data_IF_597322388344
#
_entry.id   IF_597322388344
#
_cell.length_a   1.000
_cell.length_b   1.000
_cell.length_c   1.000
_cell.angle_alpha   90.00
_cell.angle_beta   90.00
_cell.angle_gamma   90.00
#
_symmetry.space_group_name_H-M   'P 1'
#
loop_
_entity.id
_entity.type
_entity.pdbx_description
1 polymer ?
#
# COMPACT_ATOMS: atom_id res chain seq x y z
N UNK A 1 -13.90 25.75 32.45
CA UNK A 1 -13.06 26.94 31.91
C UNK A 1 -11.48 27.44 32.22
N UNK A 2 -11.36 27.53 33.39
CA UNK A 2 -9.67 28.04 33.68
C UNK A 2 -8.93 26.74 33.17
N UNK A 3 -8.51 25.85 33.36
CA UNK A 3 -7.48 24.51 33.02
C UNK A 3 -7.51 25.02 30.86
N UNK A 4 -8.81 25.29 30.40
CA UNK A 4 -8.45 25.86 29.04
C UNK A 4 -7.57 26.86 28.81
N UNK A 5 -7.65 27.71 29.45
CA UNK A 5 -7.23 28.92 29.69
C UNK A 5 -6.26 29.23 29.98
N UNK A 6 -5.32 28.39 30.86
CA UNK A 6 -4.52 28.06 31.42
C UNK A 6 -3.36 27.60 30.52
N UNK A 7 -4.15 26.37 29.26
CA UNK A 7 -3.15 26.00 28.33
C UNK A 7 -2.95 26.89 27.69
N UNK A 8 -3.91 27.44 26.75
CA UNK A 8 -3.90 28.80 25.89
C UNK A 8 -3.00 29.88 26.06
N UNK A 9 -2.75 30.14 27.29
CA UNK A 9 -2.10 30.91 27.82
C UNK A 9 -0.17 30.70 27.81
N UNK A 10 -0.50 29.07 28.42
CA UNK A 10 0.97 28.70 28.11
C UNK A 10 1.47 28.46 26.53
N UNK A 11 0.62 28.22 25.67
CA UNK A 11 0.78 28.01 24.13
C UNK A 11 1.61 29.10 24.06
N UNK A 12 1.68 30.60 24.36
CA UNK A 12 1.71 32.20 23.86
C UNK A 12 0.48 32.14 23.17
N UNK A 13 -0.96 31.55 22.91
CA UNK A 13 -2.01 32.14 21.89
C UNK A 13 -2.05 33.57 21.79
N UNK A 14 -2.09 34.04 23.20
CA UNK A 14 -2.14 35.39 22.98
C UNK A 14 -0.97 36.37 23.57
N UNK A 15 0.32 36.04 23.33
CA UNK A 15 1.41 36.63 23.50
C UNK A 15 1.37 37.25 21.81
N UNK A 16 2.45 38.14 21.60
CA UNK A 16 2.83 38.77 20.20
C UNK A 16 3.89 37.77 19.51
N UNK A 17 3.36 37.88 18.69
CA UNK A 17 3.73 36.24 17.37
C UNK A 17 5.51 36.04 17.81
N UNK A 18 6.10 37.34 17.78
CA UNK A 18 7.53 37.18 18.03
C UNK A 18 7.86 36.89 19.44
N UNK A 19 7.07 36.77 20.28
CA UNK A 19 7.48 35.89 21.88
C UNK A 19 7.24 34.32 21.80
N UNK A 20 5.88 34.26 20.23
CA UNK A 20 5.88 32.82 20.33
C UNK A 20 6.72 31.50 19.34
N UNK A 21 7.48 30.76 19.83
CA UNK A 21 8.37 29.98 19.11
C UNK A 21 7.18 29.33 17.97
N UNK A 22 6.57 29.00 17.98
CA UNK A 22 5.80 28.35 16.94
C UNK A 22 5.00 28.75 15.85
N UNK A 23 5.13 30.37 16.20
CA UNK A 23 4.86 31.43 14.99
C UNK A 23 5.63 31.23 13.72
N UNK A 24 6.56 31.07 13.66
CA UNK A 24 7.89 30.87 12.60
C UNK A 24 7.52 29.94 11.78
N UNK A 25 6.78 29.09 12.28
CA UNK A 25 6.94 27.17 11.85
C UNK A 25 5.65 27.83 10.38
N UNK A 26 5.71 27.29 9.25
CA UNK A 26 5.24 27.48 8.06
C UNK A 26 4.86 26.51 6.95
N UNK A 27 4.43 26.04 6.63
CA UNK A 27 4.37 24.94 5.52
C UNK A 27 5.16 24.58 5.06
N UNK A 28 6.50 25.14 4.67
CA UNK A 28 7.82 23.83 4.29
C UNK A 28 8.31 23.07 5.53
N UNK A 29 7.86 23.41 6.79
CA UNK A 29 8.06 22.14 7.77
C UNK A 29 7.16 21.23 7.03
N UNK A 30 5.87 20.96 7.03
CA UNK A 30 4.99 20.15 6.87
C UNK A 30 5.34 18.99 5.69
N UNK A 31 5.54 17.52 5.48
CA UNK A 31 5.97 17.20 4.70
C UNK A 31 7.89 17.17 4.09
N UNK A 32 8.16 18.16 5.36
CA UNK A 32 9.71 18.01 4.83
C UNK A 32 10.27 16.69 4.20
N UNK A 33 11.69 16.85 3.79
CA UNK A 33 12.10 15.64 3.53
C UNK A 33 12.55 14.83 4.61
N UNK A 34 13.13 15.60 5.87
CA UNK A 34 13.65 14.73 7.17
C UNK A 34 11.74 14.02 7.88
N UNK A 35 10.82 14.73 7.87
CA UNK A 35 9.26 14.04 7.97
C UNK A 35 9.49 13.36 7.41
N UNK A 36 9.48 13.07 6.24
CA UNK A 36 8.75 11.83 5.28
C UNK A 36 9.89 10.74 5.45
N UNK A 37 10.97 11.11 5.69
CA UNK A 37 12.33 10.33 6.17
C UNK A 37 11.59 9.59 7.86
N UNK A 38 12.08 9.83 8.31
CA UNK A 38 11.55 9.72 9.75
C UNK A 38 10.38 8.49 9.52
N UNK A 39 9.48 9.04 8.99
CA UNK A 39 7.89 8.40 9.16
C UNK A 39 8.47 7.06 7.88
N UNK A 40 9.16 6.79 7.24
CA UNK A 40 9.76 5.91 6.02
C UNK A 40 10.73 5.02 6.99
N UNK A 41 11.41 5.58 8.22
CA UNK A 41 12.17 4.82 9.29
C UNK A 41 11.17 4.39 10.04
N UNK A 42 10.24 4.68 10.49
CA UNK A 42 9.28 3.95 11.59
C UNK A 42 8.36 2.71 10.96
N UNK A 43 7.80 3.28 9.72
CA UNK A 43 6.96 2.15 8.83
C UNK A 43 8.26 1.03 8.53
N UNK A 44 9.35 1.08 8.20
CA UNK A 44 10.43 0.27 8.41
C UNK A 44 10.48 -1.17 9.37
N UNK A 45 10.68 0.03 10.35
CA UNK A 45 10.83 -0.85 11.77
C UNK A 45 9.54 -1.38 12.39
N UNK A 46 8.42 -1.03 11.84
CA UNK A 46 7.28 -1.55 12.47
C UNK A 46 6.50 -2.79 11.42
N UNK A 47 7.34 -3.73 10.52
CA UNK A 47 7.02 -4.68 9.73
C UNK A 47 7.27 -5.89 10.71
N UNK A 48 6.76 -6.71 11.03
CA UNK A 48 7.07 -8.06 11.81
C UNK A 48 6.60 -9.12 10.77
N UNK A 49 7.87 -9.75 10.74
CA UNK A 49 7.96 -11.25 9.69
C UNK A 49 7.80 -12.44 10.69
N UNK A 50 6.63 -12.61 10.12
CA UNK A 50 5.99 -13.82 10.98
C UNK A 50 6.78 -15.11 10.57
N UNK A 51 7.08 -15.33 9.26
CA UNK A 51 7.56 -16.65 8.67
C UNK A 51 8.45 -15.96 7.24
N UNK A 52 9.26 -17.29 7.16
CA UNK A 52 10.16 -17.28 6.19
C UNK A 52 10.60 -18.83 6.03
N UNK A 53 10.23 -19.38 4.36
CA UNK A 53 10.34 -20.56 4.78
C UNK A 53 11.48 -20.50 3.55
N UNK A 54 11.92 -21.71 3.59
CA UNK A 54 13.50 -21.65 2.41
C UNK A 54 14.32 -20.50 2.19
N UNK A 55 14.56 -19.97 2.72
CA UNK A 55 15.16 -18.45 3.23
C UNK A 55 14.80 -17.34 1.57
N UNK A 56 12.99 -17.59 1.66
CA UNK A 56 12.81 -16.57 0.18
C UNK A 56 13.30 -15.27 0.72
N UNK A 57 12.99 -15.21 1.57
CA UNK A 57 13.20 -13.29 2.35
C UNK A 57 14.41 -13.55 2.66
N UNK A 58 15.28 -12.32 2.21
CA UNK A 58 14.69 -10.88 1.36
C UNK A 58 15.00 -11.78 -0.51
N UNK A 59 14.10 -11.03 -1.16
CA UNK A 59 13.62 -11.47 -2.66
C UNK A 59 15.10 -10.95 -2.96
N UNK A 60 16.64 -11.73 -3.92
CA UNK A 60 17.21 -11.76 -4.49
C UNK A 60 16.66 -11.56 -5.85
N UNK A 61 17.58 -10.63 -6.31
CA UNK A 61 17.33 -10.25 -8.21
C UNK A 61 15.96 -9.72 -8.79
N UNK A 62 14.79 -9.28 -7.69
CA UNK A 62 13.82 -8.12 -8.35
C UNK A 62 13.98 -7.60 -9.10
N UNK A 63 15.52 -6.82 -9.71
CA UNK A 63 15.44 -5.55 -10.63
C UNK A 63 16.54 -6.09 -11.85
N UNK A 64 16.95 -7.86 -11.79
CA UNK A 64 17.63 -8.52 -12.49
C UNK A 64 17.17 -9.00 -13.24
N UNK A 65 15.24 -9.33 -13.41
CA UNK A 65 14.45 -9.73 -14.43
C UNK A 65 14.02 -8.35 -15.26
N UNK A 66 14.88 -8.33 -15.99
CA UNK A 66 14.17 -7.48 -17.29
C UNK A 66 13.88 -8.19 -18.68
N UNK A 67 12.35 -8.17 -18.50
CA UNK A 67 12.08 -8.54 -20.22
C UNK A 67 10.66 -7.89 -20.56
N UNK A 68 10.63 -7.50 -21.74
CA UNK A 68 9.40 -6.99 -22.35
C UNK A 68 8.40 -6.35 -22.13
N UNK A 69 7.91 -4.87 -22.11
CA UNK A 69 6.45 -4.05 -22.06
C UNK A 69 6.25 -4.84 -23.56
N UNK A 70 4.52 -5.26 -22.33
CA UNK A 70 2.98 -5.65 -23.23
C UNK A 70 2.38 -4.08 -22.74
N UNK A 71 2.20 -3.00 -23.29
CA UNK A 71 1.59 -2.21 -23.15
C UNK A 71 -0.41 -2.23 -23.67
N UNK A 72 -0.52 -2.57 -22.97
CA UNK A 72 -2.19 -2.78 -22.93
C UNK A 72 -3.01 -1.78 -22.67
N UNK A 73 -3.07 -0.72 -23.80
CA UNK A 73 -3.96 0.32 -23.96
C UNK A 73 -4.00 0.43 -25.68
N UNK A 74 -5.10 0.33 -25.81
CA UNK A 74 -5.96 -0.20 -27.14
C UNK A 74 -5.10 1.24 -28.45
N UNK A 75 -4.67 0.38 -29.14
CA UNK A 75 -4.56 0.42 -30.64
C UNK A 75 -4.86 -0.37 -31.83
N UNK A 76 -5.38 -0.65 -32.43
CA UNK A 76 -5.80 -1.82 -33.29
C UNK A 76 -4.76 -1.60 -34.42
N UNK A 77 -3.95 -2.84 -34.71
CA UNK A 77 -3.75 -2.84 -35.79
C UNK A 77 -3.04 -4.49 -36.08
N UNK A 78 -3.43 -4.89 -37.47
CA UNK A 78 -3.16 -6.50 -37.70
C UNK A 78 -1.96 -6.96 -37.90
N UNK A 79 -1.68 -8.24 -37.88
CA UNK A 79 -0.50 -8.92 -38.36
C UNK A 79 0.97 -8.68 -37.68
N UNK A 80 1.54 -9.68 -36.67
CA UNK A 80 2.62 -10.04 -36.23
C UNK A 80 2.92 -11.24 -35.30
N UNK A 81 3.49 -12.51 -36.50
CA UNK A 81 3.79 -13.26 -35.75
C UNK A 81 3.88 -13.60 -33.79
N UNK A 82 4.01 -14.24 -33.36
CA UNK A 82 3.99 -14.38 -31.82
C UNK A 82 5.34 -14.69 -31.57
N UNK A 83 5.80 -13.59 -30.86
CA UNK A 83 7.03 -13.06 -29.95
C UNK A 83 7.20 -14.20 -29.38
N UNK A 84 8.66 -14.49 -28.61
CA UNK A 84 9.16 -15.54 -27.52
C UNK A 84 8.11 -14.07 -26.31
N UNK A 85 7.66 -15.03 -25.54
CA UNK A 85 7.24 -15.09 -23.79
C UNK A 85 7.84 -14.34 -23.34
N UNK A 86 7.57 -12.87 -22.49
CA UNK A 86 8.44 -12.09 -21.81
C UNK A 86 8.47 -12.82 -20.78
N UNK A 87 9.78 -12.98 -20.08
CA UNK A 87 10.32 -13.22 -18.67
C UNK A 87 9.10 -12.17 -17.69
N UNK A 88 8.65 -13.32 -16.44
CA UNK A 88 7.51 -12.99 -15.65
C UNK A 88 7.95 -11.76 -15.01
N UNK A 89 6.75 -10.57 -14.87
CA UNK A 89 6.96 -9.71 -13.64
C UNK A 89 6.64 -10.45 -12.21
N UNK A 90 6.68 -9.83 -11.26
CA UNK A 90 6.32 -9.89 -10.02
C UNK A 90 4.47 -9.44 -9.47
N UNK A 91 3.97 -10.08 -9.16
CA UNK A 91 2.36 -9.87 -9.55
C UNK A 91 2.29 -9.70 -8.05
N UNK A 92 1.21 -8.24 -7.91
CA UNK A 92 0.84 -8.28 -6.48
C UNK A 92 -0.37 -8.35 -6.79
N UNK A 93 -1.32 -9.26 -5.32
CA UNK A 93 -2.68 -9.29 -5.99
C UNK A 93 -3.35 -9.11 -4.30
N UNK A 94 -4.35 -8.68 -4.27
CA UNK A 94 -5.65 -8.42 -3.14
C UNK A 94 -6.19 -6.77 -3.05
N UNK A 95 -6.73 -6.96 -1.87
CA UNK A 95 -7.43 -5.35 -1.93
C UNK A 95 -6.59 -4.01 -1.33
N UNK A 96 -5.63 -4.85 -0.73
CA UNK A 96 -4.34 -4.19 -0.62
C UNK A 96 -3.49 -3.83 -1.65
N UNK A 97 -3.50 -4.42 -2.43
CA UNK A 97 -2.31 -4.24 -3.40
C UNK A 97 -1.50 -2.68 -3.75
N UNK A 98 -3.00 -1.78 -4.22
CA UNK A 98 -2.74 -0.79 -4.86
C UNK A 98 -3.88 0.09 -4.21
N UNK A 99 -4.24 -0.07 -2.74
CA UNK A 99 -5.54 1.00 -2.09
C UNK A 99 -4.35 1.64 -1.19
N UNK A 100 -4.50 3.21 -1.40
CA UNK A 100 -3.58 3.82 -0.80
C UNK A 100 -5.13 4.33 0.50
N UNK A 101 -5.94 3.97 0.60
CA UNK A 101 -7.08 4.92 1.66
C UNK A 101 -6.55 3.47 2.91
N UNK A 102 -6.36 2.58 2.95
CA UNK A 102 -5.79 1.20 3.84
C UNK A 102 -4.84 1.78 4.48
N UNK A 103 -3.75 2.69 4.35
CA UNK A 103 -2.95 2.60 4.38
C UNK A 103 -2.54 3.63 6.16
N UNK A 104 -3.36 4.45 6.14
CA UNK A 104 -3.52 5.38 6.94
C UNK A 104 -4.05 5.44 8.55
N UNK A 105 -4.67 4.29 8.80
CA UNK A 105 -5.95 4.05 9.64
C UNK A 105 -7.09 4.73 9.79
N UNK A 106 -7.50 4.84 11.33
CA UNK A 106 -8.62 5.91 11.25
C UNK A 106 -7.92 6.95 12.43
N UNK A 107 -8.35 7.96 11.99
CA UNK A 107 -7.97 9.42 12.39
C UNK A 107 -6.54 10.13 11.48
N UNK A 108 -6.92 9.55 10.43
CA UNK A 108 -5.63 10.00 9.40
C UNK A 108 -6.37 11.29 8.64
N UNK A 109 -4.98 12.50 8.42
CA UNK A 109 -5.24 13.43 7.84
C UNK A 109 -5.31 13.19 6.23
N UNK A 110 -5.95 14.02 5.73
CA UNK A 110 -5.79 14.15 4.37
C UNK A 110 -4.61 13.71 3.54
N UNK A 111 -3.99 12.76 2.92
CA UNK A 111 -2.83 12.50 2.55
C UNK A 111 -2.51 13.26 1.54
N UNK A 112 -1.38 13.24 0.92
CA UNK A 112 -0.81 14.21 -0.60
C UNK A 112 -0.58 12.89 -0.63
N UNK A 113 -1.38 12.53 -2.43
CA UNK A 113 -1.28 11.55 -3.32
C UNK A 113 0.32 11.04 -3.88
N UNK A 114 1.15 12.44 -4.02
CA UNK A 114 2.07 11.80 -4.38
C UNK A 114 3.43 11.45 -3.69
N UNK A 115 3.05 11.95 -2.44
CA UNK A 115 3.89 10.67 -0.85
C UNK A 115 3.34 9.45 -0.75
N UNK A 116 1.92 9.19 -0.51
CA UNK A 116 1.35 7.52 -0.70
C UNK A 116 2.31 6.34 -1.86
N UNK A 117 2.34 5.65 -0.79
CA UNK A 117 3.16 4.32 -1.52
C UNK A 117 2.52 2.97 -1.30
N UNK A 118 1.31 2.82 -2.02
CA UNK A 118 1.13 1.37 -1.79
C UNK A 118 2.10 -0.02 -1.90
N UNK A 119 1.65 -1.15 -2.00
CA UNK A 119 2.73 -1.87 -1.74
C UNK A 119 2.88 -2.44 -3.53
N UNK A 120 1.99 -2.23 -4.01
CA UNK A 120 2.64 -1.99 -5.70
C UNK A 120 3.49 -0.95 -6.10
N UNK A 121 3.03 0.08 -6.19
CA UNK A 121 3.79 1.53 -6.41
C UNK A 121 5.44 1.11 -5.41
N UNK A 122 5.17 0.77 -4.35
CA UNK A 122 6.46 0.33 -3.70
C UNK A 122 7.37 -0.77 -4.46
N UNK A 123 6.42 -1.26 -5.04
CA UNK A 123 7.76 -2.66 -5.83
C UNK A 123 8.33 -2.40 -6.72
N UNK A 124 7.17 -1.26 -7.65
CA UNK A 124 7.34 -0.92 -8.93
C UNK A 124 8.75 0.31 -8.83
N UNK A 125 9.15 0.53 -7.66
CA UNK A 125 10.76 1.14 -7.18
C UNK A 125 11.50 0.05 -7.67
N UNK A 126 11.75 -1.11 -7.35
CA UNK A 126 12.80 -1.83 -7.19
C UNK A 126 12.96 -3.05 -8.28
N UNK A 127 11.48 -2.88 -9.02
CA UNK A 127 11.47 -3.68 -9.98
C UNK A 127 10.99 -3.26 -11.58
N UNK A 128 10.94 -3.03 -12.92
CA UNK A 128 10.45 -2.99 -13.66
C UNK A 128 9.05 -4.00 -13.92
N UNK A 129 8.48 -3.30 -14.33
CA UNK A 129 6.82 -4.37 -15.00
C UNK A 129 6.36 -4.99 -13.23
N UNK A 130 5.84 -4.23 -12.76
CA UNK A 130 5.01 -4.99 -11.36
C UNK A 130 3.85 -4.97 -11.76
N UNK A 131 3.28 -5.73 -12.03
CA UNK A 131 1.48 -5.88 -12.32
C UNK A 131 0.80 -6.05 -11.14
N UNK A 132 -0.67 -5.75 -11.32
CA UNK A 132 -1.85 -5.67 -9.94
C UNK A 132 -2.65 -6.37 -10.22
N UNK A 133 -3.32 -7.69 -9.66
CA UNK A 133 -4.43 -7.61 -9.77
C UNK A 133 -5.13 -7.72 -8.31
N UNK A 134 -6.27 -7.14 -8.32
CA UNK A 134 -6.85 -6.55 -6.95
C UNK A 134 -7.70 -8.01 -6.47
N UNK A 135 -8.58 -8.55 -7.53
CA UNK A 135 -9.32 -9.70 -7.15
C UNK A 135 -10.24 -9.30 -6.93
N UNK A 136 -10.54 -8.44 -5.58
CA UNK A 136 -11.30 -8.13 -4.78
C UNK A 136 -11.38 -6.39 -4.57
N UNK A 137 -11.80 -5.63 -5.01
CA UNK A 137 -11.19 -4.24 -4.73
C UNK A 137 -11.27 -3.02 -3.62
N UNK A 138 -12.13 -3.99 -2.95
CA UNK A 138 -12.26 -3.14 -0.73
C UNK A 138 -11.90 -4.26 -0.01
N UNK A 139 -11.54 -4.67 1.44
CA UNK A 139 -11.25 -5.15 2.17
C UNK A 139 -11.98 -6.04 2.14
N UNK A 140 -13.53 -5.59 2.56
CA UNK A 140 -14.72 -6.42 3.04
C UNK A 140 -15.11 -7.36 2.00
N UNK A 141 -14.10 -7.49 0.98
CA UNK A 141 -14.29 -8.37 -0.18
C UNK A 141 -15.47 -9.50 -0.33
N UNK A 142 -16.21 -8.36 -0.60
CA UNK A 142 -18.16 -9.18 -0.54
C UNK A 142 -18.16 -9.71 -2.41
N UNK A 143 -17.39 -9.06 -3.24
CA UNK A 143 -17.16 -8.87 -4.92
C UNK A 143 -16.20 -9.42 -4.91
N UNK A 144 -15.44 -10.98 -5.27
CA UNK A 144 -13.87 -11.48 -5.53
C UNK A 144 -14.49 -11.94 -7.23
N UNK A 145 -13.24 -11.83 -7.87
CA UNK A 145 -12.86 -12.32 -9.46
C UNK A 145 -11.64 -13.49 -9.54
N UNK A 146 -12.28 -14.73 -9.35
CA UNK A 146 -10.96 -15.52 -9.47
C UNK A 146 -10.19 -15.70 -10.88
N UNK A 147 -10.81 -14.94 -11.63
CA UNK A 147 -10.16 -15.34 -13.30
C UNK A 147 -9.26 -14.38 -13.44
N UNK A 148 -9.22 -13.35 -12.45
CA UNK A 148 -8.22 -11.78 -12.26
C UNK A 148 -7.01 -12.68 -12.21
N UNK A 149 -7.28 -13.33 -10.48
CA UNK A 149 -6.14 -13.70 -9.87
C UNK A 149 -5.37 -14.75 -10.37
N UNK A 150 -6.49 -15.94 -10.39
CA UNK A 150 -6.23 -16.53 -11.58
C UNK A 150 -4.58 -16.85 -12.67
N UNK A 151 -5.51 -15.50 -13.54
CA UNK A 151 -4.41 -14.91 -14.61
C UNK A 151 -3.36 -13.99 -14.08
N UNK A 152 -3.52 -13.88 -13.21
CA UNK A 152 -2.15 -13.20 -12.69
C UNK A 152 -1.23 -13.69 -11.89
N UNK A 153 -1.51 -14.64 -11.20
CA UNK A 153 -0.43 -15.48 -10.58
C UNK A 153 0.01 -16.66 -12.06
N UNK A 154 -0.66 -16.77 -13.18
CA UNK A 154 -0.55 -17.95 -14.06
C UNK A 154 1.22 -17.37 -14.69
N UNK A 155 2.46 -18.28 -14.56
CA UNK A 155 3.58 -17.98 -14.91
C UNK A 155 4.31 -16.90 -14.13
N UNK A 156 3.81 -16.62 -12.91
CA UNK A 156 4.72 -15.61 -11.87
C UNK A 156 5.78 -16.22 -11.31
N UNK A 157 7.02 -15.71 -11.00
CA UNK A 157 7.86 -16.41 -10.54
C UNK A 157 7.94 -15.90 -9.13
N UNK A 158 7.11 -14.47 -8.29
CA UNK A 158 7.11 -14.11 -7.40
C UNK A 158 5.80 -13.69 -7.35
N UNK A 159 5.08 -14.25 -6.22
CA UNK A 159 3.12 -13.77 -6.24
C UNK A 159 3.21 -12.82 -4.53
N UNK A 160 3.17 -11.59 -4.43
CA UNK A 160 2.96 -10.73 -3.26
C UNK A 160 1.29 -10.56 -2.92
N UNK A 161 0.55 -11.46 -2.12
CA UNK A 161 -0.62 -11.01 -1.77
C UNK A 161 -0.55 -10.25 -0.18
N UNK A 162 -1.25 -9.57 -1.01
CA UNK A 162 -2.08 -8.40 0.30
C UNK A 162 -3.24 -8.21 0.75
N UNK A 163 -3.71 -8.71 2.06
CA UNK A 163 -4.76 -8.91 2.57
C UNK A 163 -5.01 -7.99 3.78
N UNK A 164 -6.02 -8.20 4.52
CA UNK A 164 -6.35 -7.19 5.42
C UNK A 164 -7.89 -7.04 5.55
N UNK A 165 -7.84 -6.00 7.14
CA UNK A 165 -9.15 -5.88 7.38
C UNK A 165 -9.35 -4.06 7.08
N UNK A 166 -8.70 -3.01 7.67
CA UNK A 166 -8.56 -1.67 7.33
C UNK A 166 -9.82 -1.08 8.03
N UNK A 167 -10.01 0.03 7.54
CA UNK A 167 -11.09 0.43 8.35
C UNK A 167 -12.43 0.66 8.02
N UNK A 168 -12.29 -0.20 6.56
CA UNK A 168 -14.06 -0.33 6.63
C UNK A 168 -14.71 -1.67 7.05
N UNK A 169 -13.37 -2.38 8.13
CA UNK A 169 -14.41 -3.56 8.81
C UNK A 169 -14.29 -3.31 10.33
N UNK A 170 -13.02 -2.04 10.79
CA UNK A 170 -12.99 -1.95 12.28
C UNK A 170 -12.22 -0.30 12.28
N UNK A 171 -13.15 0.57 13.22
CA UNK A 171 -12.83 1.86 13.14
C UNK A 171 -13.61 2.00 15.03
N UNK A 172 -13.62 3.17 14.86
CA UNK A 172 -13.85 3.78 16.09
C UNK A 172 -15.71 3.66 16.33
N UNK A 173 -15.73 2.79 17.17
CA UNK A 173 -17.19 2.66 17.53
C UNK A 173 -17.60 1.33 16.56
N UNK A 174 -16.69 1.08 15.77
CA UNK A 174 -17.51 -0.16 15.34
C UNK A 174 -16.00 -1.55 15.31
N UNK A 175 -16.42 -2.60 16.27
CA UNK A 175 -15.88 -3.48 16.24
C UNK A 175 -15.90 -4.51 15.10
N UNK A 176 -15.09 -5.35 15.33
CA UNK A 176 -15.28 -6.73 14.38
C UNK A 176 -16.14 -8.19 14.90
N UNK A 177 -17.10 -8.75 14.20
CA UNK A 177 -17.49 -9.66 15.04
C UNK A 177 -16.61 -11.01 15.08
N UNK A 178 -15.82 -11.39 14.17
CA UNK A 178 -14.45 -12.19 14.42
C UNK A 178 -13.40 -12.03 14.10
N UNK A 179 -12.11 -12.14 13.91
CA UNK A 179 -10.58 -12.56 13.67
C UNK A 179 -10.65 -12.79 12.63
N UNK A 180 -11.14 -13.27 11.68
CA UNK A 180 -10.84 -14.04 10.07
C UNK A 180 -10.66 -13.28 9.19
N UNK A 181 -10.31 -13.83 7.89
CA UNK A 181 -10.14 -13.17 6.67
C UNK A 181 -11.12 -12.32 6.70
N UNK A 182 -11.44 -10.96 6.30
CA UNK A 182 -12.83 -10.92 5.32
C UNK A 182 -13.47 -11.48 4.27
N UNK A 183 -14.65 -11.26 3.88
CA UNK A 183 -15.70 -12.28 3.11
C UNK A 183 -14.77 -13.33 2.25
N UNK A 184 -14.24 -12.61 1.00
CA UNK A 184 -13.37 -13.68 -0.12
C UNK A 184 -12.44 -13.64 0.05
N UNK A 185 -11.34 -12.91 1.23
CA UNK A 185 -10.39 -12.91 0.79
C UNK A 185 -9.37 -14.26 1.30
N UNK A 186 -10.01 -15.40 2.15
CA UNK A 186 -9.34 -16.24 2.42
C UNK A 186 -9.50 -17.37 1.08
N UNK A 187 -10.60 -17.37 -0.13
CA UNK A 187 -10.36 -18.06 -1.01
C UNK A 187 -9.59 -17.28 -2.03
N UNK A 188 -9.06 -16.11 -2.25
CA UNK A 188 -8.48 -14.96 -3.06
C UNK A 188 -6.98 -15.49 -2.71
N UNK A 189 -6.52 -15.98 -1.98
CA UNK A 189 -5.32 -16.62 -1.13
C UNK A 189 -5.07 -17.91 -1.17
N UNK A 190 -6.35 -18.96 -1.43
CA UNK A 190 -6.08 -20.55 -2.22
C UNK A 190 -5.63 -20.11 -3.40
N UNK A 191 -6.45 -19.47 -4.42
CA UNK A 191 -6.21 -19.49 -5.50
C UNK A 191 -4.81 -18.92 -5.83
N UNK A 192 -4.60 -17.64 -5.34
CA UNK A 192 -2.92 -17.27 -5.64
C UNK A 192 -2.22 -18.53 -5.19
N UNK A 193 -2.24 -19.16 -4.33
CA UNK A 193 -1.06 -19.93 -4.32
C UNK A 193 -1.55 -21.83 -4.71
N UNK A 194 -2.36 -21.87 -5.67
CA UNK A 194 -2.14 -22.97 -6.58
C UNK A 194 -1.24 -22.84 -7.81
#
# INVERSE_FOLDING_TARGET
VRPLFYTRLRLGEFDPPAMNPYSALGLGHVQSPAHRALALEAAVKSFVLLKNERDTLPLRDLGARRVAVSAGHAASKRGLPPRAQPLSAPQVVGPFADNPRILFGDYAPVPEPQYIYTPWRGLETLAANVSVAAGCREPPCQHYTPAEVEAAVRGADVVIVCLGTGIDLETEGRDREDLSLPGQQLQLLQDAVR
#
